data_IF_856825161948
#
_entry.id   IF_856825161948
#
_cell.length_a   1.000
_cell.length_b   1.000
_cell.length_c   1.000
_cell.angle_alpha   90.00
_cell.angle_beta   90.00
_cell.angle_gamma   90.00
#
_symmetry.space_group_name_H-M   'P 1'
#
loop_
_entity.id
_entity.type
_entity.pdbx_description
1 polymer ?
#
# COMPACT_ATOMS: atom_id res chain seq x y z
N UNK A 1 15.42 -29.86 -18.34
CA UNK A 1 14.87 -28.95 -17.41
C UNK A 1 14.52 -30.31 -16.30
N UNK A 2 13.96 -31.74 -16.27
CA UNK A 2 14.16 -32.54 -15.01
C UNK A 2 15.56 -32.91 -14.65
N UNK A 3 16.82 -32.87 -15.30
CA UNK A 3 18.02 -33.04 -14.86
C UNK A 3 18.45 -31.76 -14.13
N UNK A 4 18.27 -30.75 -14.78
CA UNK A 4 18.42 -29.45 -13.74
C UNK A 4 17.28 -29.59 -12.35
N UNK A 5 16.34 -29.81 -12.18
CA UNK A 5 15.62 -29.80 -11.27
C UNK A 5 16.20 -30.93 -10.39
N UNK A 6 16.74 -32.14 -10.62
CA UNK A 6 16.79 -33.08 -10.23
C UNK A 6 19.16 -33.20 -9.60
N UNK A 7 19.54 -31.90 -10.06
CA UNK A 7 20.40 -31.59 -9.34
C UNK A 7 20.20 -30.14 -8.95
N UNK A 8 19.10 -29.60 -8.34
CA UNK A 8 18.78 -28.33 -7.44
C UNK A 8 19.57 -27.65 -6.19
N UNK A 9 19.96 -29.47 -5.48
CA UNK A 9 20.21 -29.18 -4.33
C UNK A 9 22.19 -29.72 -4.25
N UNK A 10 22.31 -29.93 -5.63
CA UNK A 10 23.69 -30.19 -5.84
C UNK A 10 24.92 -29.32 -5.70
N UNK A 11 26.15 -29.70 -5.82
CA UNK A 11 27.43 -28.66 -5.81
C UNK A 11 27.47 -27.61 -4.72
N UNK A 12 28.24 -26.51 -5.14
CA UNK A 12 28.30 -25.30 -4.54
C UNK A 12 26.84 -24.18 -4.11
N UNK A 13 26.99 -23.23 -3.84
CA UNK A 13 25.98 -22.32 -3.76
C UNK A 13 26.02 -21.49 -5.01
N UNK A 14 26.73 -21.45 -5.87
CA UNK A 14 27.02 -20.61 -7.33
C UNK A 14 26.58 -21.69 -7.76
N UNK A 15 26.48 -22.86 -8.17
CA UNK A 15 26.36 -23.62 -8.82
C UNK A 15 24.32 -23.80 -8.56
N UNK A 16 24.19 -23.75 -7.68
CA UNK A 16 22.52 -24.11 -7.17
C UNK A 16 21.68 -22.82 -7.78
N UNK A 17 22.36 -21.99 -7.22
CA UNK A 17 21.85 -20.62 -7.71
C UNK A 17 21.68 -20.04 -9.14
N UNK A 18 22.78 -20.62 -10.02
CA UNK A 18 22.49 -21.06 -11.26
C UNK A 18 21.54 -21.93 -12.40
N UNK A 19 21.68 -22.86 -11.56
CA UNK A 19 20.39 -24.06 -11.61
C UNK A 19 19.08 -23.61 -11.72
N UNK A 20 18.91 -22.63 -10.30
CA UNK A 20 17.92 -21.56 -10.29
C UNK A 20 17.33 -20.92 -11.37
N UNK A 21 18.36 -20.21 -11.45
CA UNK A 21 18.33 -19.36 -12.52
C UNK A 21 18.11 -19.81 -13.92
N UNK A 22 18.46 -21.22 -14.33
CA UNK A 22 18.46 -21.81 -15.81
C UNK A 22 16.74 -22.15 -15.72
N UNK A 23 16.14 -22.97 -14.38
CA UNK A 23 14.76 -23.42 -14.48
C UNK A 23 14.01 -22.18 -14.38
N UNK A 24 14.03 -20.85 -13.66
CA UNK A 24 12.71 -19.88 -13.68
C UNK A 24 13.14 -19.35 -15.57
N UNK A 25 14.30 -19.14 -16.20
CA UNK A 25 14.31 -18.73 -17.52
C UNK A 25 13.71 -19.19 -18.23
N UNK A 26 13.48 -20.44 -18.44
CA UNK A 26 13.16 -21.81 -19.25
C UNK A 26 11.68 -21.93 -18.93
N UNK A 27 10.72 -21.34 -17.94
CA UNK A 27 9.33 -20.70 -17.44
C UNK A 27 8.68 -22.01 -17.68
N UNK A 28 9.25 -23.27 -17.13
CA UNK A 28 8.40 -25.04 -17.27
C UNK A 28 8.19 -24.59 -15.82
N UNK A 29 6.80 -25.17 -15.76
CA UNK A 29 5.79 -25.10 -14.41
C UNK A 29 6.50 -26.42 -13.56
N UNK A 30 6.93 -27.19 -14.19
CA UNK A 30 7.77 -28.46 -13.58
C UNK A 30 8.69 -28.15 -12.60
N UNK A 31 9.56 -27.28 -13.05
CA UNK A 31 10.71 -26.66 -12.15
C UNK A 31 10.12 -26.01 -10.79
N UNK A 32 9.16 -25.95 -10.90
CA UNK A 32 8.28 -24.84 -8.77
C UNK A 32 8.81 -25.92 -8.10
N UNK A 33 8.82 -27.13 -8.03
CA UNK A 33 8.91 -28.07 -6.45
C UNK A 33 10.41 -27.51 -6.13
N UNK A 34 11.50 -27.85 -7.46
CA UNK A 34 12.41 -27.40 -7.51
C UNK A 34 13.23 -26.14 -7.16
N UNK A 35 12.56 -25.12 -7.60
CA UNK A 35 12.82 -23.75 -7.26
C UNK A 35 11.90 -22.95 -5.64
N UNK A 36 11.31 -23.95 -5.12
CA UNK A 36 10.34 -23.76 -3.64
C UNK A 36 11.81 -24.93 -3.01
N UNK A 37 12.80 -25.46 -3.55
CA UNK A 37 13.69 -26.28 -2.77
C UNK A 37 14.45 -25.33 -2.51
N UNK A 38 14.80 -24.29 -3.80
CA UNK A 38 15.99 -23.32 -3.75
C UNK A 38 15.56 -22.45 -2.94
N UNK A 39 14.45 -22.04 -3.18
CA UNK A 39 13.98 -20.80 -1.94
C UNK A 39 14.14 -20.91 -0.91
N UNK A 40 13.92 -22.57 -0.20
CA UNK A 40 14.77 -22.59 1.23
C UNK A 40 15.96 -22.86 1.35
N UNK A 41 16.77 -23.14 0.30
CA UNK A 41 18.42 -23.39 0.51
C UNK A 41 18.81 -22.56 1.82
N UNK A 42 20.11 -23.60 2.22
CA UNK A 42 20.76 -22.65 3.47
C UNK A 42 21.86 -21.38 2.95
N UNK A 43 21.97 -21.42 1.91
CA UNK A 43 22.52 -20.24 0.78
C UNK A 43 21.66 -19.20 0.49
N UNK A 44 21.71 -17.05 1.49
CA UNK A 44 20.48 -16.75 0.96
C UNK A 44 20.72 -16.39 -0.38
N UNK A 45 21.92 -16.57 -0.77
CA UNK A 45 21.70 -16.14 -2.53
C UNK A 45 21.11 -16.81 -3.78
N UNK A 46 21.18 -18.37 -2.99
CA UNK A 46 20.46 -19.46 -4.04
C UNK A 46 18.75 -19.44 -3.53
N UNK A 47 18.78 -18.83 -2.16
CA UNK A 47 17.10 -18.64 -1.71
C UNK A 47 16.51 -17.30 -2.84
N UNK A 48 17.55 -16.29 -2.72
CA UNK A 48 17.01 -15.10 -3.49
C UNK A 48 16.81 -15.21 -4.85
N UNK A 49 17.71 -16.22 -5.38
CA UNK A 49 17.10 -16.51 -6.99
C UNK A 49 16.10 -17.72 -7.26
N UNK A 50 15.87 -18.36 -5.95
CA UNK A 50 14.70 -19.36 -5.71
C UNK A 50 13.24 -18.47 -5.84
N UNK A 51 13.14 -17.10 -4.95
CA UNK A 51 11.81 -16.33 -4.71
C UNK A 51 11.96 -15.75 -6.69
N UNK A 52 12.77 -15.10 -7.11
CA UNK A 52 12.65 -14.55 -8.18
C UNK A 52 12.70 -15.13 -9.36
N UNK A 53 13.49 -16.63 -9.30
CA UNK A 53 12.38 -17.37 -10.60
C UNK A 53 10.88 -17.59 -9.97
N UNK A 54 10.33 -18.17 -8.86
CA UNK A 54 8.93 -18.14 -8.91
C UNK A 54 8.20 -17.16 -9.12
N UNK A 55 8.80 -16.11 -8.66
CA UNK A 55 8.03 -14.75 -9.29
C UNK A 55 8.02 -14.76 -10.83
N UNK A 56 8.51 -15.28 -11.82
CA UNK A 56 8.63 -15.41 -13.00
C UNK A 56 7.76 -16.45 -13.45
N UNK A 57 7.64 -17.10 -12.56
CA UNK A 57 6.71 -18.58 -13.26
C UNK A 57 5.75 -19.37 -12.97
N UNK A 58 5.80 -19.02 -11.26
CA UNK A 58 4.47 -19.48 -9.77
C UNK A 58 3.03 -19.64 -10.43
N UNK A 59 2.47 -20.21 -10.49
CA UNK A 59 0.25 -19.74 -10.49
C UNK A 59 -0.24 -19.44 -9.59
N UNK A 60 -0.91 -18.83 -9.28
CA UNK A 60 -1.53 -18.71 -8.02
C UNK A 60 -1.75 -19.53 -7.41
N UNK A 61 -1.72 -20.71 -7.49
CA UNK A 61 -1.84 -21.92 -6.35
C UNK A 61 -0.75 -22.12 -5.44
N UNK A 62 0.62 -21.44 -5.62
CA UNK A 62 1.53 -21.70 -5.29
C UNK A 62 1.83 -20.37 -4.49
N UNK A 63 0.74 -19.61 -3.98
CA UNK A 63 1.03 -18.11 -3.13
C UNK A 63 1.20 -18.76 -1.93
N UNK A 64 0.56 -20.16 -1.14
CA UNK A 64 0.71 -20.41 0.00
C UNK A 64 2.13 -20.99 0.49
N UNK A 65 3.53 -21.88 -0.59
CA UNK A 65 3.78 -21.95 0.11
C UNK A 65 5.42 -20.70 0.05
N UNK A 66 5.56 -19.83 -1.08
CA UNK A 66 5.66 -18.96 -1.20
C UNK A 66 5.84 -18.01 0.45
N UNK A 67 4.07 -17.49 0.67
CA UNK A 67 4.30 -16.72 1.93
C UNK A 67 4.75 -17.86 3.32
N UNK A 68 4.51 -18.64 3.39
CA UNK A 68 4.94 -19.62 5.02
C UNK A 68 6.75 -19.39 4.37
N UNK A 69 6.98 -19.81 2.88
CA UNK A 69 9.09 -19.27 3.49
C UNK A 69 9.66 -17.60 3.05
N UNK A 70 8.32 -16.87 2.79
CA UNK A 70 8.82 -15.19 3.16
C UNK A 70 8.72 -14.81 4.38
N UNK A 71 7.68 -15.57 5.01
CA UNK A 71 7.19 -14.75 7.18
C UNK A 71 8.53 -15.94 7.83
N UNK A 72 9.44 -16.80 7.22
CA UNK A 72 10.63 -17.17 8.04
C UNK A 72 11.41 -16.70 7.93
N UNK A 73 11.83 -15.72 6.39
CA UNK A 73 12.66 -15.55 6.04
C UNK A 73 13.69 -13.85 7.08
N UNK A 74 14.39 -13.88 7.40
CA UNK A 74 15.67 -13.53 8.12
C UNK A 74 16.41 -12.56 7.09
N UNK A 75 17.20 -12.74 5.99
CA UNK A 75 18.03 -11.97 5.12
C UNK A 75 17.27 -10.76 4.19
N UNK A 76 18.15 -9.59 4.86
CA UNK A 76 17.13 -8.79 4.03
C UNK A 76 16.55 -8.29 2.53
N UNK A 77 17.64 -8.93 1.64
CA UNK A 77 17.61 -8.86 0.43
C UNK A 77 16.73 -10.48 -0.17
N UNK A 78 16.78 -11.02 0.53
CA UNK A 78 16.44 -12.61 0.53
C UNK A 78 14.66 -12.33 0.78
N UNK A 79 14.54 -11.63 1.91
CA UNK A 79 13.18 -11.06 2.14
C UNK A 79 12.34 -10.37 0.86
N UNK A 80 12.91 -9.33 0.20
CA UNK A 80 12.97 -8.37 -0.61
C UNK A 80 12.23 -9.15 -1.97
N UNK A 81 12.76 -10.03 -1.90
CA UNK A 81 12.67 -11.19 -3.21
C UNK A 81 11.63 -11.81 -2.95
N UNK A 82 11.25 -12.72 -1.67
CA UNK A 82 9.99 -13.47 -1.24
C UNK A 82 8.62 -12.51 -1.46
N UNK A 83 8.91 -10.92 -1.17
CA UNK A 83 7.71 -10.05 -1.24
C UNK A 83 7.02 -9.91 -2.82
N UNK A 84 8.53 -10.02 -3.55
CA UNK A 84 7.98 -9.65 -5.15
C UNK A 84 7.66 -10.53 -5.86
N UNK A 85 7.93 -12.19 -4.73
CA UNK A 85 7.34 -13.20 -5.56
C UNK A 85 6.22 -13.14 -5.08
N UNK A 86 5.71 -13.12 -4.04
CA UNK A 86 4.36 -12.93 -3.02
C UNK A 86 3.53 -11.85 -3.97
N UNK A 87 3.90 -11.40 -4.60
CA UNK A 87 2.87 -10.03 -5.15
C UNK A 87 3.31 -10.53 -6.75
N UNK A 88 4.02 -11.20 -7.39
CA UNK A 88 3.29 -11.48 -8.82
C UNK A 88 2.90 -12.66 -8.92
N UNK A 89 2.71 -13.42 -7.74
CA UNK A 89 1.63 -14.60 -8.06
C UNK A 89 0.59 -14.13 -7.11
N UNK A 90 0.26 -13.16 -6.15
CA UNK A 90 -0.86 -12.33 -5.88
C UNK A 90 -1.20 -12.06 -6.92
N UNK A 91 -1.05 -11.27 -8.18
CA UNK A 91 -1.88 -10.81 -8.98
C UNK A 91 -1.83 -11.51 -10.39
N UNK A 92 -1.92 -12.82 -10.41
CA UNK A 92 -2.63 -13.91 -11.26
C UNK A 92 -3.59 -14.85 -10.19
N UNK A 93 -4.37 -14.37 -9.14
CA UNK A 93 -4.68 -14.75 -8.37
C UNK A 93 -6.48 -13.90 -8.22
N UNK A 94 -7.41 -14.64 -8.69
CA UNK A 94 -8.84 -13.96 -9.18
C UNK A 94 -9.91 -14.37 -7.94
N UNK A 95 -9.06 -14.69 -6.55
CA UNK A 95 -10.10 -15.25 -5.45
C UNK A 95 -9.46 -14.36 -4.12
N UNK A 96 -9.53 -12.70 -3.94
CA UNK A 96 -9.33 -12.28 -3.22
C UNK A 96 -9.63 -12.93 -1.81
N UNK A 97 -10.38 -13.25 -1.52
CA UNK A 97 -11.08 -14.05 -0.19
C UNK A 97 -9.88 -15.50 0.34
N UNK A 98 -9.70 -15.82 -0.88
CA UNK A 98 -8.72 -17.19 -0.43
C UNK A 98 -7.47 -16.84 -0.78
N UNK A 99 -6.83 -15.63 -1.48
CA UNK A 99 -5.66 -14.75 -1.32
C UNK A 99 -5.46 -14.40 0.27
N UNK A 100 -6.09 -13.57 0.77
CA UNK A 100 -6.30 -13.13 2.50
C UNK A 100 -6.36 -14.03 3.11
N UNK A 101 -7.21 -15.04 3.45
CA UNK A 101 -7.02 -16.11 4.19
C UNK A 101 -5.44 -16.83 3.81
N UNK A 102 -5.12 -17.32 2.71
CA UNK A 102 -3.64 -17.83 2.55
C UNK A 102 -2.49 -16.97 3.01
N UNK A 103 -2.79 -15.23 2.90
CA UNK A 103 -1.29 -14.57 3.54
C UNK A 103 -1.74 -14.81 4.79
N UNK A 104 -2.83 -14.02 5.53
CA UNK A 104 -2.92 -13.62 6.82
C UNK A 104 -2.30 -15.65 7.83
N UNK A 105 -2.93 -16.78 7.15
CA UNK A 105 -2.22 -17.73 7.99
C UNK A 105 -1.18 -17.66 8.03
N UNK A 106 -0.24 -17.38 6.72
CA UNK A 106 1.64 -17.01 7.40
C UNK A 106 1.93 -16.17 8.04
N UNK A 107 1.12 -15.33 8.46
CA UNK A 107 1.23 -14.14 9.44
C UNK A 107 2.02 -14.83 10.49
N UNK A 108 3.05 -14.57 10.59
CA UNK A 108 4.17 -14.71 11.76
C UNK A 108 3.58 -14.19 13.53
N UNK A 109 4.11 -14.75 14.59
CA UNK A 109 3.72 -13.93 15.75
C UNK A 109 4.93 -12.80 15.68
N UNK A 110 4.07 -11.13 15.78
CA UNK A 110 5.07 -10.19 15.98
C UNK A 110 6.04 -9.92 16.81
N UNK A 111 6.64 -10.81 17.65
CA UNK A 111 7.15 -11.02 18.92
C UNK A 111 8.34 -11.99 18.22
N UNK A 112 8.00 -12.71 16.80
CA UNK A 112 9.61 -13.73 16.44
C UNK A 112 9.86 -13.35 15.75
N UNK A 113 9.36 -12.05 14.75
CA UNK A 113 9.95 -11.30 13.65
C UNK A 113 9.44 -10.43 12.81
N UNK A 114 9.44 -9.02 13.48
CA UNK A 114 8.81 -7.67 12.88
C UNK A 114 9.41 -7.70 11.58
N UNK A 115 10.40 -7.66 10.97
CA UNK A 115 10.01 -7.98 9.28
C UNK A 115 10.20 -8.69 8.65
N UNK A 116 9.74 -9.88 8.98
CA UNK A 116 8.48 -10.91 8.35
C UNK A 116 7.40 -10.10 8.75
N UNK A 117 6.90 -10.21 9.51
CA UNK A 117 5.85 -9.56 9.95
C UNK A 117 5.23 -8.71 9.05
N UNK A 118 5.81 -7.73 9.21
CA UNK A 118 6.02 -6.27 7.80
C UNK A 118 6.30 -6.83 6.88
N UNK A 119 6.81 -7.50 6.25
CA UNK A 119 6.56 -7.83 4.69
C UNK A 119 5.29 -9.00 4.11
N UNK A 120 5.04 -9.45 4.96
CA UNK A 120 3.41 -10.48 5.58
C UNK A 120 2.35 -8.85 4.89
N UNK A 121 2.38 -7.68 5.88
CA UNK A 121 0.95 -6.92 5.98
C UNK A 121 1.43 -6.34 4.74
N UNK A 122 2.63 -5.78 3.83
CA UNK A 122 3.13 -5.39 2.64
C UNK A 122 2.32 -6.26 1.83
N UNK A 123 2.16 -7.19 1.79
CA UNK A 123 1.46 -8.13 0.92
C UNK A 123 -0.08 -8.40 1.30
N UNK A 124 -0.37 -8.50 2.13
CA UNK A 124 -1.75 -8.86 2.65
C UNK A 124 -2.40 -6.67 2.20
N UNK A 125 -1.48 -5.80 2.09
CA UNK A 125 -2.28 -4.22 1.55
C UNK A 125 -2.24 -4.62 0.07
N UNK A 126 -2.12 -5.72 -0.63
CA UNK A 126 -2.63 -5.44 -2.24
C UNK A 126 -3.31 -6.29 -2.12
N UNK A 127 -4.45 -7.30 -1.16
CA UNK A 127 -5.88 -7.59 -1.25
C UNK A 127 -6.91 -7.21 -0.93
N UNK A 128 -7.62 -6.32 -1.65
CA UNK A 128 -9.20 -5.82 -1.22
C UNK A 128 -10.14 -6.91 -1.02
N UNK A 129 -10.14 -7.11 0.78
CA UNK A 129 -10.32 -8.04 1.27
C UNK A 129 -10.78 -7.93 2.71
N UNK A 130 -12.18 -7.84 3.16
CA UNK A 130 -12.11 -7.31 5.21
C UNK A 130 -10.95 -8.53 5.73
N UNK A 131 -10.26 -9.40 5.41
CA UNK A 131 -9.81 -10.17 6.23
C UNK A 131 -8.20 -9.39 6.18
N UNK A 132 -8.35 -9.12 4.88
CA UNK A 132 -6.11 -8.36 5.05
C UNK A 132 -6.68 -7.17 5.45
N UNK A 133 -7.59 -6.69 5.51
CA UNK A 133 -8.21 -5.01 6.06
C UNK A 133 -8.20 -4.77 6.99
N UNK A 134 -9.09 -6.09 8.39
CA UNK A 134 -9.06 -6.31 9.69
C UNK A 134 -7.36 -6.30 10.37
N UNK A 135 -6.84 -7.23 9.54
CA UNK A 135 -5.15 -7.03 10.24
C UNK A 135 -4.22 -6.46 9.79
N UNK A 136 -4.49 -4.97 8.84
CA UNK A 136 -3.91 -4.23 8.84
C UNK A 136 -4.52 -2.98 9.94
N UNK A 137 -5.63 -3.20 10.48
CA UNK A 137 -6.04 -1.53 11.28
C UNK A 137 -5.72 -2.31 12.48
N UNK A 138 -5.58 -3.29 12.74
CA UNK A 138 -5.36 -4.22 14.22
C UNK A 138 -3.45 -4.03 14.14
N UNK A 139 -2.65 -4.18 12.82
CA UNK A 139 -1.60 -3.55 13.10
C UNK A 139 -1.18 -2.64 13.10
N UNK A 140 -2.08 -1.55 12.64
CA UNK A 140 -1.63 0.26 12.85
C UNK A 140 -1.94 0.63 14.54
N UNK A 141 -2.28 -0.35 15.45
CA UNK A 141 -2.90 -0.10 16.87
C UNK A 141 -1.40 -0.23 17.93
N UNK A 142 -0.91 -1.65 16.78
CA UNK A 142 0.76 -1.89 17.78
C UNK A 142 1.60 -0.72 18.17
N UNK A 143 2.34 -1.04 19.31
CA UNK A 143 3.02 -0.04 19.36
C UNK A 143 4.67 0.31 18.54
N UNK A 144 4.74 -0.79 17.86
CA UNK A 144 6.21 -1.00 17.33
C UNK A 144 5.77 -0.30 16.14
N UNK A 145 6.82 1.06 15.80
CA UNK A 145 6.81 1.93 14.91
C UNK A 145 6.74 1.08 13.41
N UNK A 146 7.99 0.25 13.72
CA UNK A 146 7.68 -0.41 12.47
C UNK A 146 6.54 -0.68 11.60
N UNK A 147 6.05 -1.82 12.73
CA UNK A 147 4.27 -2.44 12.08
C UNK A 147 3.67 -1.35 11.78
N UNK A 148 3.62 -0.73 12.78
CA UNK A 148 2.32 0.62 12.59
C UNK A 148 2.92 1.07 11.29
N UNK A 149 3.75 1.80 10.91
CA UNK A 149 4.45 2.50 9.60
C UNK A 149 3.77 1.70 8.65
N UNK A 150 4.30 0.43 8.10
CA UNK A 150 3.94 -0.66 7.60
C UNK A 150 2.56 -0.70 6.83
N UNK A 151 1.31 -0.70 8.28
CA UNK A 151 0.03 -0.88 8.01
C UNK A 151 -0.61 0.61 7.77
N UNK A 152 0.13 1.44 8.54
CA UNK A 152 -0.80 2.75 7.99
C UNK A 152 -0.57 3.21 6.76
N UNK A 153 0.88 2.55 5.94
CA UNK A 153 0.94 2.72 4.84
C UNK A 153 0.19 1.51 3.58
N UNK A 154 -0.17 0.73 4.25
CA UNK A 154 -0.79 -0.44 3.25
C UNK A 154 -1.72 0.23 3.44
N UNK A 155 -2.76 0.47 4.43
CA UNK A 155 -4.24 1.50 4.71
C UNK A 155 -4.36 2.53 3.27
N UNK A 156 -3.05 3.56 3.42
CA UNK A 156 -2.88 5.14 3.05
C UNK A 156 -2.99 4.18 1.40
N UNK A 157 -2.54 3.07 1.01
CA UNK A 157 -2.18 2.71 -0.18
C UNK A 157 -3.95 2.09 -0.72
N UNK A 158 -4.79 2.24 0.14
CA UNK A 158 -5.95 0.96 -0.54
C UNK A 158 -6.82 1.28 -1.79
N UNK A 159 -7.68 0.63 -2.02
CA UNK A 159 -7.68 1.37 -3.42
C UNK A 159 -9.52 1.43 -3.36
N UNK A 160 -10.07 1.79 -2.50
CA UNK A 160 -10.98 2.63 -1.97
C UNK A 160 -11.34 3.57 -0.55
N UNK A 161 -12.85 3.49 -0.40
CA UNK A 161 -12.26 5.04 0.77
C UNK A 161 -12.42 4.08 2.55
N UNK A 162 -12.67 2.62 2.43
CA UNK A 162 -12.87 2.39 3.85
C UNK A 162 -11.81 2.52 4.78
N UNK A 163 -10.85 2.73 4.90
CA UNK A 163 -9.76 2.98 5.68
C UNK A 163 -9.96 4.50 5.98
N UNK A 164 -10.88 5.45 5.47
CA UNK A 164 -10.66 6.62 6.02
C UNK A 164 -10.97 7.12 7.40
N UNK A 165 -11.67 6.21 7.76
CA UNK A 165 -11.88 6.30 9.73
C UNK A 165 -10.47 6.32 10.28
N UNK A 166 -10.32 4.81 9.80
CA UNK A 166 -8.69 4.85 10.78
C UNK A 166 -7.82 5.61 10.07
N UNK A 167 -7.79 6.52 9.09
CA UNK A 167 -6.48 7.15 8.67
C UNK A 167 -6.74 8.16 9.58
N UNK A 168 -8.08 8.79 9.54
CA UNK A 168 -8.47 10.17 10.23
C UNK A 168 -7.59 10.05 11.42
N UNK A 169 -8.53 9.00 12.38
CA UNK A 169 -7.92 8.63 13.78
C UNK A 169 -6.40 8.62 14.20
N UNK A 170 -5.67 7.42 13.39
CA UNK A 170 -4.27 7.52 13.63
C UNK A 170 -3.34 9.46 13.58
N UNK A 171 -4.00 9.82 12.05
CA UNK A 171 -3.89 11.24 12.01
C UNK A 171 -3.93 12.52 13.27
N UNK A 172 -4.92 12.22 13.75
CA UNK A 172 -5.25 12.98 15.19
C UNK A 172 -4.51 12.34 16.63
N UNK A 173 -4.61 10.98 16.59
CA UNK A 173 -3.99 10.37 17.45
C UNK A 173 -2.61 10.13 17.76
N UNK A 174 -1.74 9.19 17.17
CA UNK A 174 -0.41 8.84 16.75
C UNK A 174 0.39 10.15 17.26
N UNK A 175 1.59 9.89 17.92
CA UNK A 175 2.66 10.82 18.65
C UNK A 175 3.36 11.16 17.02
N UNK A 176 3.76 9.66 16.89
CA UNK A 176 5.25 9.80 16.02
C UNK A 176 4.40 10.80 14.16
N UNK A 177 5.53 11.84 14.17
CA UNK A 177 4.79 12.75 12.83
C UNK A 177 5.09 11.94 11.83
N UNK A 178 6.03 10.77 11.57
CA UNK A 178 6.16 10.23 10.21
C UNK A 178 4.52 9.50 9.87
N UNK A 179 4.29 9.07 10.84
CA UNK A 179 3.15 7.84 11.14
C UNK A 179 1.79 8.94 10.80
N UNK A 180 1.76 10.08 11.33
CA UNK A 180 0.66 11.37 11.17
C UNK A 180 0.74 11.38 9.76
N UNK A 181 1.93 11.79 8.75
CA UNK A 181 1.97 12.41 7.61
C UNK A 181 1.31 11.23 6.50
N UNK A 182 1.76 9.89 6.87
CA UNK A 182 1.30 9.08 6.03
C UNK A 182 -0.26 8.98 5.93
N UNK A 183 -0.59 9.29 7.73
CA UNK A 183 -1.79 8.83 7.63
C UNK A 183 -2.64 9.88 6.70
N UNK A 184 -2.54 11.09 7.35
CA UNK A 184 -3.11 12.24 6.27
C UNK A 184 -2.87 12.29 5.36
N UNK A 185 -2.08 12.22 4.54
CA UNK A 185 -1.93 12.22 3.07
C UNK A 185 -2.96 11.00 2.46
N UNK A 186 -2.46 9.88 3.00
CA UNK A 186 -3.66 8.58 2.66
C UNK A 186 -4.91 9.00 2.61
N UNK A 187 -5.55 9.78 3.91
CA UNK A 187 -6.78 10.51 4.12
C UNK A 187 -7.40 11.26 3.09
N UNK A 188 -6.84 12.33 2.71
CA UNK A 188 -7.07 13.21 1.92
C UNK A 188 -6.37 12.58 0.10
N UNK A 189 -5.91 11.86 -0.24
CA UNK A 189 -5.93 10.35 -1.55
C UNK A 189 -7.51 10.22 -1.63
N UNK A 190 -8.39 9.87 -0.21
CA UNK A 190 -9.32 9.51 -0.39
C UNK A 190 -10.42 9.56 -0.44
N UNK A 191 -10.54 11.19 -0.01
CA UNK A 191 -11.38 12.13 0.30
C UNK A 191 -11.29 12.62 -1.39
N UNK A 192 -10.51 12.29 -2.20
CA UNK A 192 -10.28 13.15 -3.76
C UNK A 192 -10.82 11.99 -4.69
N UNK A 193 -11.08 10.56 -3.76
CA UNK A 193 -12.30 9.70 -5.22
C UNK A 193 -13.65 10.03 -5.20
N UNK A 194 -13.56 10.20 -6.82
CA UNK A 194 -14.39 11.14 -7.23
C UNK A 194 -16.24 10.23 -6.78
N UNK A 195 -16.37 9.33 -6.67
CA UNK A 195 -17.27 8.76 -6.27
C UNK A 195 -18.14 8.57 -5.23
N UNK A 196 -16.98 8.78 -4.05
CA UNK A 196 -17.35 8.53 -2.53
C UNK A 196 -17.93 9.73 -1.92
N UNK A 197 -17.95 10.50 -1.94
CA UNK A 197 -18.58 11.98 -1.02
C UNK A 197 -19.59 12.84 -2.06
N UNK A 198 -21.00 13.03 -1.47
CA UNK A 198 -21.64 13.77 -1.87
C UNK A 198 -21.39 15.60 -1.48
N UNK A 199 -20.80 15.51 -0.05
CA UNK A 199 -20.27 16.80 0.26
C UNK A 199 -18.66 16.10 1.19
N UNK A 200 -17.89 17.39 0.88
CA UNK A 200 -16.30 16.68 1.32
C UNK A 200 -16.12 17.47 2.27
N UNK A 201 -16.56 18.97 2.70
CA UNK A 201 -16.43 20.12 3.35
C UNK A 201 -16.04 18.91 4.98
N UNK A 202 -16.94 18.42 5.81
CA UNK A 202 -16.78 17.71 7.01
C UNK A 202 -15.04 16.57 6.77
N UNK A 203 -15.23 16.23 5.67
CA UNK A 203 -13.95 15.35 5.43
C UNK A 203 -12.48 16.25 5.97
N UNK A 204 -12.69 17.59 5.01
CA UNK A 204 -11.54 18.28 5.02
C UNK A 204 -11.52 19.57 6.72
N UNK A 205 -12.80 19.72 6.93
CA UNK A 205 -12.55 20.26 8.23
C UNK A 205 -11.63 19.22 9.41
N UNK A 206 -12.37 17.86 9.28
CA UNK A 206 -11.90 17.04 10.26
C UNK A 206 -10.27 16.67 9.83
N UNK A 207 -9.67 17.04 8.70
CA UNK A 207 -7.95 16.80 8.37
C UNK A 207 -7.46 18.14 8.54
N UNK A 208 -8.30 19.50 8.29
CA UNK A 208 -7.34 20.45 8.97
C UNK A 208 -7.85 20.46 10.89
N UNK A 209 -8.44 19.91 11.52
CA UNK A 209 -8.15 19.40 12.88
C UNK A 209 -7.32 18.53 13.16
N UNK A 210 -6.62 17.74 12.02
CA UNK A 210 -5.41 16.66 12.44
C UNK A 210 -4.25 17.52 12.08
N UNK A 211 -4.25 18.20 11.41
CA UNK A 211 -3.32 19.08 11.41
C UNK A 211 -2.35 19.47 12.22
N UNK A 212 -1.20 19.13 12.69
CA UNK A 212 -0.51 20.01 13.69
C UNK A 212 0.91 21.01 13.61
N UNK A 213 0.93 20.75 11.86
CA UNK A 213 2.10 21.95 12.00
C UNK A 213 1.66 22.36 10.64
N UNK A 214 2.70 24.30 10.02
CA UNK A 214 1.94 24.56 8.75
C UNK A 214 1.97 23.71 7.74
N UNK A 215 3.17 22.99 7.50
CA UNK A 215 2.96 22.20 6.37
C UNK A 215 2.02 20.83 6.56
N UNK A 216 1.23 20.45 8.04
CA UNK A 216 0.20 19.84 7.23
C UNK A 216 -1.38 20.84 6.73
N UNK A 217 -1.31 21.95 7.13
CA UNK A 217 -2.26 22.41 6.72
C UNK A 217 -1.97 23.21 5.49
N UNK A 218 -0.67 23.38 5.04
CA UNK A 218 -0.74 23.49 3.64
C UNK A 218 -0.91 22.03 2.75
N UNK A 219 -0.44 21.05 3.17
CA UNK A 219 -1.10 19.37 2.39
C UNK A 219 -2.39 19.49 2.15
N UNK A 220 -3.23 19.76 3.39
CA UNK A 220 -4.51 20.05 3.12
C UNK A 220 -5.23 20.99 2.62
N UNK A 221 -4.68 22.19 2.78
CA UNK A 221 -5.25 23.41 1.49
C UNK A 221 -4.98 23.16 -0.28
N UNK A 222 -3.70 22.47 -0.19
CA UNK A 222 -3.48 21.90 -1.27
C UNK A 222 -4.35 20.93 -2.21
N UNK A 223 -5.11 20.11 -1.10
CA UNK A 223 -5.75 18.88 -1.70
C UNK A 223 -7.08 19.63 -1.53
N UNK A 224 -7.65 20.92 -1.08
CA UNK A 224 -8.37 21.79 -1.16
C UNK A 224 -8.75 22.50 -2.36
N UNK A 225 -8.01 22.97 -2.82
CA UNK A 225 -7.39 23.84 -4.04
C UNK A 225 -8.05 23.04 -5.28
N UNK A 226 -8.23 21.86 -5.34
CA UNK A 226 -8.26 20.40 -6.74
C UNK A 226 -9.93 20.46 -6.48
N UNK A 227 -10.30 21.09 -5.34
CA UNK A 227 -12.13 20.42 -5.79
C UNK A 227 -12.64 21.76 -6.37
N UNK A 228 -13.43 21.61 -7.00
CA UNK A 228 -14.52 22.62 -7.63
C UNK A 228 -15.50 22.43 -6.31
N UNK A 229 -15.38 22.82 -4.93
CA UNK A 229 -16.90 22.56 -3.96
C UNK A 229 -16.93 24.21 -3.39
N UNK A 230 -17.72 25.60 -3.89
CA UNK A 230 -17.79 26.51 -3.42
C UNK A 230 -18.06 26.16 -1.71
N UNK A 231 -18.64 25.10 -1.16
CA UNK A 231 -19.04 25.51 0.45
C UNK A 231 -17.20 25.08 1.30
N UNK A 232 -16.10 25.10 0.37
CA UNK A 232 -15.16 24.87 0.78
C UNK A 232 -14.03 25.74 1.29
N UNK A 233 -15.21 26.99 0.81
CA UNK A 233 -15.08 28.81 0.79
C UNK A 233 -14.71 29.00 2.47
N UNK A 234 -15.72 28.56 3.10
CA UNK A 234 -15.67 28.75 4.37
C UNK A 234 -14.67 28.18 5.38
N UNK A 235 -14.07 26.96 5.22
CA UNK A 235 -13.12 25.85 6.11
C UNK A 235 -11.63 27.11 5.31
N UNK A 236 -11.50 27.85 3.73
CA UNK A 236 -10.50 28.28 4.01
C UNK A 236 -10.37 29.91 4.36
N UNK A 237 -11.68 30.50 4.61
CA UNK A 237 -11.63 31.81 5.03
C UNK A 237 -10.47 32.41 6.20
N UNK A 238 -10.77 31.58 7.17
CA UNK A 238 -10.19 31.80 8.61
C UNK A 238 -8.68 31.80 8.37
N UNK A 239 -8.14 30.74 7.66
CA UNK A 239 -6.86 30.36 7.40
C UNK A 239 -6.23 31.67 6.80
N UNK A 240 -6.97 32.57 5.80
CA UNK A 240 -6.26 33.48 5.26
C UNK A 240 -5.24 34.59 6.25
N UNK A 241 -5.82 34.46 7.72
CA UNK A 241 -5.33 35.28 8.76
C UNK A 241 -4.16 34.89 9.20
N UNK A 242 -3.91 33.56 9.06
CA UNK A 242 -2.84 32.80 9.68
C UNK A 242 -1.08 33.18 8.20
N UNK A 243 -0.10 34.07 8.84
CA UNK A 243 0.72 33.99 8.00
C UNK A 243 1.73 32.75 7.81
N UNK A 244 2.01 31.65 8.49
CA UNK A 244 2.38 30.66 7.73
C UNK A 244 2.06 30.04 6.75
N UNK A 245 0.26 30.38 6.56
CA UNK A 245 -0.92 29.44 5.55
C UNK A 245 -0.93 30.37 4.45
N UNK A 246 -0.88 32.02 4.82
CA UNK A 246 -1.80 32.48 4.21
C UNK A 246 -2.14 32.66 2.59
N UNK A 247 -0.59 32.27 2.09
CA UNK A 247 -0.19 32.31 0.70
C UNK A 247 -0.76 30.76 0.23
N UNK A 248 -0.87 29.78 0.74
CA UNK A 248 -1.70 28.52 0.59
C UNK A 248 -3.24 28.36 0.29
N UNK A 249 -3.38 28.88 1.35
CA UNK A 249 -4.68 29.67 1.32
C UNK A 249 -5.37 30.50 0.28
N UNK A 250 -4.90 31.64 0.62
CA UNK A 250 -5.52 32.23 -1.16
C UNK A 250 -5.42 31.74 -2.39
N UNK A 251 -3.80 30.69 -2.77
CA UNK A 251 -4.19 29.77 -3.70
C UNK A 251 -5.40 28.82 -3.78
N UNK A 252 -5.39 28.15 -3.11
CA UNK A 252 -6.42 27.81 -2.93
C UNK A 252 -7.86 28.22 -3.08
N UNK A 253 -8.35 29.47 -2.42
CA UNK A 253 -9.59 29.87 -2.28
C UNK A 253 -9.75 30.54 -4.36
N UNK A 254 -8.02 31.13 -4.64
CA UNK A 254 -8.46 31.73 -6.06
C UNK A 254 -8.99 30.55 -7.18
N UNK A 255 -8.02 29.36 -6.72
CA UNK A 255 -8.28 27.51 -7.46
C UNK A 255 -10.47 27.30 -7.56
N UNK A 256 -10.35 27.60 -6.59
CA UNK A 256 -12.14 26.76 -6.28
C UNK A 256 -12.91 27.95 -6.94
N UNK A 257 -13.15 29.36 -6.34
CA UNK A 257 -13.16 30.61 -7.20
C UNK A 257 -13.31 30.68 -8.64
N UNK A 258 -12.00 30.15 -9.49
CA UNK A 258 -12.44 29.88 -11.21
C UNK A 258 -12.83 28.85 -11.21
N UNK A 259 -12.68 27.49 -10.55
CA UNK A 259 -13.55 26.29 -11.13
C UNK A 259 -14.71 26.41 -11.04
N UNK A 260 -15.39 27.73 -9.75
CA UNK A 260 -16.56 27.32 -9.73
C UNK A 260 -17.54 28.87 -11.07
N UNK A 261 -17.02 29.60 -11.55
CA UNK A 261 -16.76 30.65 -12.41
C UNK A 261 -17.12 29.91 -14.07
N UNK A 262 -16.07 28.55 -14.16
CA UNK A 262 -16.02 27.84 -15.63
C UNK A 262 -17.40 27.14 -15.58
N UNK A 263 -17.71 26.58 -14.37
CA UNK A 263 -18.66 25.37 -14.12
C UNK A 263 -20.27 26.55 -14.86
N UNK A 264 -20.46 27.91 -13.95
CA UNK A 264 -21.67 28.39 -14.29
C UNK A 264 -21.55 28.65 -15.80
N UNK A 265 -20.56 29.49 -16.43
CA UNK A 265 -20.32 29.60 -17.76
C UNK A 265 -20.86 28.51 -19.01
N UNK A 266 -20.24 27.54 -18.54
CA UNK A 266 -20.96 25.82 -19.25
C UNK A 266 -22.25 25.49 -19.49
N UNK A 267 -22.66 26.00 -18.19
CA UNK A 267 -24.37 25.42 -18.29
C UNK A 267 -25.04 26.57 -18.74
N UNK A 268 -24.41 28.08 -18.46
CA UNK A 268 -25.65 28.93 -19.51
C UNK A 268 -25.54 29.12 -20.65
N UNK A 269 -24.45 28.54 -21.59
CA UNK A 269 -24.06 27.99 -22.49
C UNK A 269 -25.07 27.07 -23.40
N UNK A 270 -25.63 26.20 -22.75
CA UNK A 270 -26.68 25.38 -23.14
C UNK A 270 -28.13 25.58 -22.69
N UNK A 271 -28.53 26.88 -21.90
CA UNK A 271 -29.85 27.22 -22.07
C UNK A 271 -30.07 28.62 -23.23
N UNK A 272 -29.36 28.68 -23.97
CA UNK A 272 -29.56 29.81 -24.68
C UNK A 272 -29.69 29.17 -26.50
N UNK A 273 -29.65 27.89 -26.29
CA UNK A 273 -29.61 27.16 -27.63
C UNK A 273 -30.82 26.55 -27.92
N UNK A 274 -31.63 26.26 -27.52
CA UNK A 274 -33.23 25.57 -27.45
C UNK A 274 -34.47 26.91 -27.75
#
# INVERSE_FOLDING_TARGET
DSAIAASIDKGDATVRRELARALGSRRTKSAIPALLLAAADADSSVRAEGFASLAAIAPADQLKPIVELLAIEQDDITRAEGEKAALAVLSRNNDPAFAAATVMSALPDVKQGIPAYCSILRVAGKINDPTAYDALVGAAELKNTDVRTTAVRALSDWPNNAPMEKLIEVAQTVEDASVRDIALRGYLRMVEFPDNLADRAPQYDAALKAARSAEDRKLVLASIGKQHDPKLIELITPLLEDPEIKQEATLALEQIKKSSFALTASHGADTVAN
#
